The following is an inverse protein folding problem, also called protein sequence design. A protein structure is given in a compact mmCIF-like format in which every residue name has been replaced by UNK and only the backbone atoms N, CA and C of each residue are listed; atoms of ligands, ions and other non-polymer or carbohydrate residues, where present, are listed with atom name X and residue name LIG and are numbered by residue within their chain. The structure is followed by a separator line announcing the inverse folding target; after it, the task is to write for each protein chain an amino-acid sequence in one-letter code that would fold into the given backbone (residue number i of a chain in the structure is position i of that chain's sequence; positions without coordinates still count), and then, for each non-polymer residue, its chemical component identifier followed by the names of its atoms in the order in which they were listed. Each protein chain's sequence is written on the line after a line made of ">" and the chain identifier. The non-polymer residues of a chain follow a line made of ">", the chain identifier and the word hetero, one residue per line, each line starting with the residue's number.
data_IF_886066955380
#
_entry.id   IF_886066955380
#
_cell.length_a   1.000
_cell.length_b   1.000
_cell.length_c   1.000
_cell.angle_alpha   90.00
_cell.angle_beta   90.00
_cell.angle_gamma   90.00
#
_symmetry.space_group_name_H-M   'P 1'
#
loop_
_entity.id
_entity.type
_entity.pdbx_description
1 polymer ?
#
# COMPACT_ATOMS: atom_id res chain seq x y z
N UNK A 1 -5.77 -16.16 13.42
CA UNK A 1 -5.08 -15.64 12.10
C UNK A 1 -5.66 -14.00 11.06
N UNK A 2 -4.63 -12.88 10.90
CA UNK A 2 -4.93 -11.66 10.97
C UNK A 2 -4.49 -11.52 9.36
N UNK A 3 -5.69 -11.32 9.08
CA UNK A 3 -5.93 -11.05 7.03
C UNK A 3 -5.58 -9.79 7.19
N UNK A 4 -4.11 -8.84 6.18
CA UNK A 4 -3.38 -7.96 6.24
C UNK A 4 -3.06 -8.12 4.05
N UNK A 5 -3.38 -7.39 3.54
CA UNK A 5 -3.16 -7.02 2.07
C UNK A 5 -4.32 -7.70 1.53
N UNK A 6 -5.52 -7.40 0.92
CA UNK A 6 -6.13 -7.71 0.23
C UNK A 6 -7.63 -6.50 -0.19
N UNK A 7 -7.95 -7.03 -1.07
CA UNK A 7 -9.19 -6.29 -1.58
C UNK A 7 -10.19 -6.39 -0.23
N UNK A 8 -10.29 -4.58 0.76
CA UNK A 8 -11.15 -4.98 1.59
C UNK A 8 -12.54 -3.82 1.27
N UNK A 9 -12.89 -5.04 0.23
CA UNK A 9 -14.40 -4.58 -0.11
C UNK A 9 -15.32 -5.70 0.23
N UNK A 10 -16.58 -5.58 0.30
CA UNK A 10 -17.44 -6.15 0.35
C UNK A 10 -17.97 -7.84 -0.68
N UNK A 11 -17.83 -7.34 -1.51
CA UNK A 11 -17.77 -8.68 -2.70
C UNK A 11 -16.66 -9.68 -2.42
N UNK A 12 -14.95 -8.65 -1.66
CA UNK A 12 -14.23 -9.96 -1.48
C UNK A 12 -14.46 -10.63 -0.47
N UNK A 13 -14.69 -10.18 1.02
CA UNK A 13 -14.86 -10.22 2.23
C UNK A 13 -16.32 -11.24 2.51
N UNK A 14 -17.13 -11.00 1.48
CA UNK A 14 -18.48 -11.80 1.92
C UNK A 14 -19.35 -11.28 2.84
N UNK A 15 -19.76 -12.26 3.91
CA UNK A 15 -20.20 -12.12 4.73
C UNK A 15 -19.55 -11.56 5.64
N UNK A 16 -18.09 -11.89 6.06
CA UNK A 16 -17.25 -11.45 6.76
C UNK A 16 -16.80 -10.05 7.21
N UNK A 17 -16.99 -9.28 5.86
CA UNK A 17 -16.94 -8.15 5.69
C UNK A 17 -17.23 -6.88 6.75
N UNK A 18 -18.60 -6.70 7.67
CA UNK A 18 -18.76 -6.52 8.77
C UNK A 18 -18.05 -6.77 10.05
N UNK A 19 -17.67 -7.96 10.25
CA UNK A 19 -16.94 -8.89 11.36
C UNK A 19 -15.71 -7.86 11.28
N UNK A 20 -14.91 -8.31 9.65
CA UNK A 20 -13.67 -7.96 9.58
C UNK A 20 -13.07 -6.40 10.13
N UNK A 21 -14.32 -5.92 9.73
CA UNK A 21 -13.78 -4.21 9.64
C UNK A 21 -14.30 -3.57 11.44
N UNK A 22 -14.89 -4.57 12.00
CA UNK A 22 -15.50 -4.09 13.24
C UNK A 22 -13.88 -4.67 13.90
N UNK A 23 -13.42 -6.09 13.74
CA UNK A 23 -12.38 -6.14 14.87
C UNK A 23 -10.90 -5.25 14.23
N UNK A 24 -10.96 -4.91 12.97
CA UNK A 24 -9.93 -3.99 12.81
C UNK A 24 -10.07 -2.62 13.21
N UNK A 25 -11.16 -2.00 13.65
CA UNK A 25 -11.65 -0.82 14.76
C UNK A 25 -11.34 -1.33 16.04
N UNK A 26 -11.26 -2.64 16.47
CA UNK A 26 -10.99 -2.30 17.82
C UNK A 26 -9.82 -2.95 18.27
N UNK A 27 -8.82 -2.91 17.38
CA UNK A 27 -7.30 -3.09 17.78
C UNK A 27 -6.73 -2.61 16.50
N UNK A 28 -6.71 -1.45 16.97
CA UNK A 28 -6.34 -0.62 15.25
C UNK A 28 -4.30 -0.61 15.51
N UNK A 29 -3.73 -0.38 16.74
CA UNK A 29 -2.48 -0.67 16.72
C UNK A 29 -1.90 -1.58 16.39
N UNK A 30 -2.32 -3.02 16.83
CA UNK A 30 -2.13 -4.53 16.58
C UNK A 30 -2.13 -4.55 14.76
N UNK A 31 -3.08 -4.32 14.28
CA UNK A 31 -3.41 -4.54 12.82
C UNK A 31 -1.92 -3.38 12.52
N UNK A 32 -1.88 -2.14 12.76
CA UNK A 32 -0.46 -1.56 12.16
C UNK A 32 0.42 -2.06 12.31
N UNK A 33 1.21 -2.25 13.35
CA UNK A 33 2.18 -3.51 13.87
C UNK A 33 2.39 -4.82 13.56
N UNK A 34 0.96 -5.07 12.79
CA UNK A 34 1.44 -6.73 11.83
C UNK A 34 1.85 -5.62 10.45
N UNK A 35 1.11 -5.18 10.02
CA UNK A 35 1.09 -4.29 8.78
C UNK A 35 3.10 -3.79 8.50
N UNK A 36 3.74 -2.95 9.54
CA UNK A 36 4.55 -2.72 9.72
C UNK A 36 5.75 -3.91 10.08
N UNK A 37 5.29 -5.09 10.44
CA UNK A 37 6.50 -6.45 10.36
C UNK A 37 6.38 -6.98 9.25
N UNK A 38 5.43 -6.91 8.50
CA UNK A 38 5.21 -7.94 7.15
C UNK A 38 5.73 -6.76 5.86
N UNK A 39 5.64 -5.38 5.72
CA UNK A 39 5.38 -4.78 4.53
C UNK A 39 6.94 -3.77 4.43
N UNK A 40 6.44 -3.35 6.12
CA UNK A 40 7.63 -2.47 5.82
C UNK A 40 9.09 -2.50 6.99
N UNK A 41 9.01 -3.20 7.26
CA UNK A 41 10.11 -4.06 8.24
C UNK A 41 11.64 -4.88 7.08
N UNK A 42 10.71 -5.29 6.04
CA UNK A 42 11.50 -6.33 4.61
C UNK A 42 11.07 -5.44 3.95
N UNK A 43 12.09 -5.78 3.15
CA UNK A 43 12.06 -5.32 1.34
C UNK A 43 11.21 -6.30 0.85
N UNK A 44 10.18 -6.01 -0.23
CA UNK A 44 9.25 -6.00 -0.71
C UNK A 44 9.66 -5.95 -2.43
N UNK A 45 10.17 -7.19 -3.45
CA UNK A 45 10.03 -7.27 -4.56
C UNK A 45 8.73 -6.37 -5.12
N UNK A 46 9.62 -5.81 -5.94
CA UNK A 46 8.95 -4.82 -6.78
C UNK A 46 7.70 -5.34 -7.54
N UNK A 47 7.23 -7.03 -8.24
CA UNK A 47 6.47 -7.50 -8.63
C UNK A 47 5.20 -7.78 -7.93
N UNK A 48 5.79 -8.11 -6.10
CA UNK A 48 4.75 -8.13 -5.35
C UNK A 48 4.31 -6.87 -4.76
N UNK A 49 4.93 -6.04 -4.61
CA UNK A 49 4.43 -4.36 -4.47
C UNK A 49 3.21 -3.75 -5.42
N UNK A 50 3.06 -4.78 -6.18
CA UNK A 50 2.37 -3.89 -7.86
C UNK A 50 1.12 -4.27 -7.59
N UNK A 51 0.95 -5.50 -7.13
CA UNK A 51 -0.23 -6.68 -6.77
C UNK A 51 -0.79 -6.37 -5.33
N UNK A 52 0.02 -5.23 -4.26
CA UNK A 52 -0.84 -5.68 -3.40
C UNK A 52 -1.78 -4.00 -3.14
N UNK A 53 -2.84 -3.96 -2.32
CA UNK A 53 -3.86 -3.07 -2.25
C UNK A 53 -4.23 -2.72 -1.08
N UNK A 54 -2.60 -2.05 -0.50
CA UNK A 54 -2.36 -1.66 0.89
C UNK A 54 -2.71 -0.73 1.36
N UNK A 55 -2.45 0.42 0.54
CA UNK A 55 -3.57 1.97 1.25
C UNK A 55 -4.91 1.80 1.59
N UNK A 56 -5.12 1.00 0.95
CA UNK A 56 -6.83 0.81 1.42
C UNK A 56 -7.50 0.22 2.47
N UNK A 57 -6.08 -0.51 3.25
CA UNK A 57 -5.86 -1.15 4.53
C UNK A 57 -5.77 0.08 5.52
N UNK A 58 -4.84 0.61 5.12
CA UNK A 58 -4.02 2.02 5.99
C UNK A 58 -5.33 2.79 6.02
N UNK A 59 -5.93 3.42 4.54
CA UNK A 59 -7.11 4.24 4.93
C UNK A 59 -8.33 3.56 6.05
N UNK A 60 -8.77 2.53 5.75
CA UNK A 60 -9.34 2.35 7.15
C UNK A 60 -8.93 2.39 8.82
N UNK A 61 -8.02 2.28 9.04
CA UNK A 61 -7.28 2.79 10.10
C UNK A 61 -6.98 4.43 10.30
N UNK A 62 -6.74 5.08 9.21
CA UNK A 62 -6.75 6.42 9.00
C UNK A 62 -7.62 7.44 10.67
N UNK A 63 -9.01 6.59 10.62
CA UNK A 63 -9.86 7.71 11.77
C UNK A 63 -9.33 7.37 12.90
N UNK A 64 -8.82 6.09 13.02
CA UNK A 64 -8.63 5.47 14.75
C UNK A 64 -6.61 5.50 15.14
N UNK A 65 -5.93 6.11 14.70
CA UNK A 65 -4.74 6.16 14.42
C UNK A 65 -3.85 6.88 12.97
N UNK A 66 -4.00 8.03 12.60
CA UNK A 66 -4.06 9.05 11.78
C UNK A 66 -2.71 8.55 11.36
N UNK A 67 -1.74 9.75 12.78
CA UNK A 67 -0.14 10.07 12.58
C UNK A 67 0.10 8.80 12.53
N UNK A 68 0.31 7.34 13.21
CA UNK A 68 0.80 6.01 12.97
C UNK A 68 0.53 6.07 11.18
N UNK A 69 -0.57 6.05 10.48
CA UNK A 69 -0.95 5.68 9.34
C UNK A 69 0.02 6.65 8.52
N UNK A 70 -0.15 7.83 8.71
CA UNK A 70 1.02 8.48 7.90
C UNK A 70 2.44 7.88 8.01
N UNK A 71 2.86 7.86 9.32
CA UNK A 71 4.12 7.49 9.19
C UNK A 71 4.43 5.83 8.95
N UNK A 72 3.78 4.98 9.16
CA UNK A 72 4.02 4.17 8.13
C UNK A 72 3.41 3.83 6.62
N UNK A 73 2.64 5.16 6.14
CA UNK A 73 2.84 5.18 4.89
C UNK A 73 3.83 6.11 4.19
N UNK A 74 4.56 6.93 4.76
CA UNK A 74 5.90 7.48 4.28
C UNK A 74 6.86 6.72 4.46
N UNK A 75 6.95 5.59 5.21
CA UNK A 75 7.49 4.50 5.55
C UNK A 75 7.73 3.65 4.21
N UNK A 76 6.88 3.28 3.75
CA UNK A 76 6.75 1.92 2.45
C UNK A 76 6.51 2.81 1.68
N UNK A 77 6.14 4.42 1.39
CA UNK A 77 6.41 4.99 0.18
C UNK A 77 7.91 5.16 -0.65
N UNK A 78 8.44 4.98 0.35
CA UNK A 78 10.21 5.25 0.06
C UNK A 78 10.43 3.86 -0.29
N UNK A 79 9.95 2.74 0.07
CA UNK A 79 10.11 1.08 -0.39
C UNK A 79 9.09 1.55 -2.06
N UNK A 80 8.41 1.62 -2.14
CA UNK A 80 7.53 1.95 -3.45
C UNK A 80 8.34 2.87 -4.38
N UNK A 81 9.08 4.14 -4.31
CA UNK A 81 9.91 5.09 -4.67
C UNK A 81 11.13 4.44 -5.11
N UNK A 82 11.98 3.37 -4.42
CA UNK A 82 12.94 2.52 -4.41
C UNK A 82 12.62 1.40 -5.68
N UNK A 83 11.97 0.87 -6.00
CA UNK A 83 11.20 -0.22 -6.57
C UNK A 83 10.59 0.54 -8.03
N UNK A 84 10.66 1.58 -7.70
CA UNK A 84 10.20 2.31 -9.31
C UNK A 84 11.27 2.55 -9.88
N UNK A 85 12.03 3.33 -9.15
CA UNK A 85 13.51 3.93 -9.64
C UNK A 85 13.81 2.65 -10.37
N UNK A 86 13.96 1.31 -9.63
CA UNK A 86 14.96 -0.14 -10.52
C UNK A 86 13.78 -0.32 -11.50
N UNK A 87 12.72 -0.05 -11.37
CA UNK A 87 11.73 -0.47 -12.73
C UNK A 87 12.20 0.58 -14.23
N UNK A 88 12.42 2.13 -13.92
CA UNK A 88 12.88 2.64 -14.46
C UNK A 88 14.13 2.70 -15.15
N UNK A 89 15.05 2.66 -14.09
CA UNK A 89 16.61 2.16 -14.85
C UNK A 89 16.51 0.95 -16.02
N UNK A 90 15.42 -0.14 -15.60
CA UNK A 90 15.00 -1.65 -16.51
C UNK A 90 14.56 -0.85 -17.73
N UNK A 91 13.57 -0.36 -17.61
CA UNK A 91 13.02 0.09 -19.27
C UNK A 91 13.97 1.12 -19.91
N UNK A 92 14.57 1.79 -19.67
CA UNK A 92 15.64 2.69 -19.50
C UNK A 92 17.17 1.67 -20.73
N UNK A 93 17.39 1.16 -20.22
CA UNK A 93 18.42 -0.05 -20.77
C UNK A 93 17.59 -1.26 -21.97
N UNK A 94 16.20 -1.07 -21.56
CA UNK A 94 15.78 -2.25 -22.58
C UNK A 94 15.18 -0.75 -23.67
N UNK A 95 15.11 0.48 -23.86
CA UNK A 95 15.45 1.28 -24.52
C UNK A 95 13.69 1.93 -24.81
N UNK A 96 12.59 0.57 -24.98
CA UNK A 96 10.82 0.97 -24.75
C UNK A 96 10.10 -0.02 -24.25
N UNK A 97 9.36 0.73 -23.62
CA UNK A 97 8.37 -0.08 -22.44
C UNK A 97 7.37 -1.11 -23.21
N UNK A 98 7.13 -0.73 -24.36
CA UNK A 98 6.18 -1.76 -25.28
C UNK A 98 7.35 -3.25 -25.63
N UNK A 99 8.53 -2.70 -25.87
CA UNK A 99 9.58 -4.06 -25.65
C UNK A 99 9.05 -5.06 -24.05
N UNK A 100 8.66 -4.60 -23.29
CA UNK A 100 8.97 -5.33 -21.75
C UNK A 100 7.93 -6.14 -22.30
N UNK A 101 7.92 -7.24 -21.15
CA UNK A 101 7.06 -8.73 -20.92
C UNK A 101 6.03 -7.96 -20.77
N UNK A 102 5.11 -8.58 -20.66
CA UNK A 102 3.32 -7.65 -20.29
C UNK A 102 3.59 -7.89 -18.64
N UNK A 103 3.75 -8.65 -18.23
CA UNK A 103 3.65 -8.71 -16.46
C UNK A 103 4.82 -7.59 -15.77
N UNK A 104 5.76 -7.15 -16.81
CA UNK A 104 6.57 -5.50 -16.34
C UNK A 104 5.99 -4.38 -16.21
N UNK A 105 5.45 -4.60 -17.67
CA UNK A 105 4.62 -3.39 -18.33
C UNK A 105 3.86 -3.13 -17.26
N UNK A 106 2.35 -4.17 -16.83
CA UNK A 106 1.57 -4.33 -15.57
C UNK A 106 2.35 -3.62 -14.22
N UNK A 107 3.52 -4.26 -13.90
CA UNK A 107 4.16 -4.19 -12.44
C UNK A 107 4.27 -2.37 -12.35
N UNK A 108 5.20 -1.69 -13.99
CA UNK A 108 5.35 -0.38 -13.66
C UNK A 108 4.48 0.09 -13.69
N UNK A 109 3.48 0.46 -14.00
CA UNK A 109 2.02 1.16 -13.92
C UNK A 109 1.42 1.02 -12.93
N UNK A 110 0.89 -0.39 -12.25
CA UNK A 110 0.22 -0.01 -10.80
C UNK A 110 1.36 0.76 -9.78
N UNK A 111 2.60 0.24 -9.66
CA UNK A 111 3.47 0.67 -8.89
C UNK A 111 3.36 2.53 -8.62
N UNK A 112 3.26 2.82 -10.26
CA UNK A 112 2.70 4.69 -9.99
C UNK A 112 1.56 4.54 -9.69
N UNK A 113 0.52 3.99 -9.32
CA UNK A 113 -0.69 4.14 -8.84
C UNK A 113 -0.45 3.77 -7.36
N UNK A 114 0.39 2.77 -6.63
CA UNK A 114 0.85 2.54 -5.27
C UNK A 114 1.10 3.85 -4.85
N UNK A 115 2.31 4.35 -5.69
CA UNK A 115 3.29 5.64 -5.11
C UNK A 115 1.97 6.62 -5.02
N UNK A 116 1.13 7.07 -5.87
CA UNK A 116 0.17 7.93 -6.03
C UNK A 116 -0.53 7.83 -4.66
N UNK A 117 -1.11 6.66 -4.46
CA UNK A 117 -1.95 6.09 -2.83
C UNK A 117 -1.26 6.39 -1.78
N UNK A 118 -0.35 6.25 -1.52
CA UNK A 118 0.71 6.06 -0.42
C UNK A 118 1.34 7.32 -0.01
N UNK A 119 1.51 8.16 -1.32
CA UNK A 119 1.89 9.60 -1.34
C UNK A 119 0.54 10.85 -0.57
N UNK A 120 -0.43 10.42 -1.05
CA UNK A 120 -1.48 10.97 -0.75
C UNK A 120 -2.24 10.91 0.87
N UNK A 121 -1.87 9.54 1.02
CA UNK A 121 -1.83 8.41 2.54
C UNK A 121 -0.76 9.94 3.69
N UNK A 122 0.53 9.63 3.29
CA UNK A 122 1.87 10.39 3.43
C UNK A 122 1.73 11.82 3.96
N UNK A 123 0.96 11.96 2.87
CA UNK A 123 0.45 14.18 2.84
C UNK A 123 -0.72 14.57 3.67
N UNK A 124 -1.25 13.84 3.96
CA UNK A 124 -2.66 14.41 4.67
C UNK A 124 -2.53 15.23 6.00
N UNK A 125 -2.60 16.16 5.81
CA UNK A 125 -2.56 17.65 7.07
C UNK A 125 -3.28 17.33 7.26
N UNK A 126 -3.52 17.72 8.96
CA UNK A 126 -4.09 18.27 10.15
C UNK A 126 -5.84 19.10 9.09
N UNK A 127 -7.12 18.94 9.55
CA UNK A 127 -7.66 20.08 9.36
C UNK A 127 -7.45 21.21 9.70
N UNK A 128 -6.92 22.41 9.41
CA UNK A 128 -6.78 23.73 10.08
C UNK A 128 -8.51 24.19 10.46
N UNK A 129 -8.60 23.50 11.71
CA UNK A 129 -9.83 23.98 12.48
C UNK A 129 -9.50 25.87 12.20
N UNK A 130 -10.58 26.60 11.67
CA UNK A 130 -10.44 27.80 11.93
C UNK A 130 -10.88 28.25 13.37
#
# INVERSE_FOLDING_TARGET
>A
MLIVGGNFTEDALGPLYHAVLTRLRNAPSAYLDTFERLFVARPVDARQLSKLYLAAFLQRLASAAPDRVRALAGRFLGQIDTAVHAMEQTVEEIGALEALPQETAFAVENLEIRRREFRLLSATTRPTNP
#
